data_IF_314920884444
#
_entry.id   IF_314920884444
#
_cell.length_a   1.000
_cell.length_b   1.000
_cell.length_c   1.000
_cell.angle_alpha   90.00
_cell.angle_beta   90.00
_cell.angle_gamma   90.00
#
_symmetry.space_group_name_H-M   'P 1'
#
loop_
_entity.id
_entity.type
_entity.pdbx_description
1 polymer ?
#
# COMPACT_ATOMS: atom_id res chain seq x y z
N UNK A 1 -32.73 -13.93 7.81
CA UNK A 1 -31.51 -15.44 6.67
C UNK A 1 -31.36 -14.65 5.43
N UNK A 2 -31.28 -13.31 5.12
CA UNK A 2 -30.83 -12.71 4.20
C UNK A 2 -29.35 -12.10 4.06
N UNK A 3 -29.05 -12.22 5.60
CA UNK A 3 -27.39 -11.18 5.85
C UNK A 3 -26.51 -12.46 5.64
N UNK A 4 -27.04 -13.60 5.91
CA UNK A 4 -25.68 -14.44 5.79
C UNK A 4 -25.61 -14.55 4.15
N UNK A 5 -25.83 -14.98 3.29
CA UNK A 5 -26.04 -15.13 2.47
C UNK A 5 -25.18 -13.99 1.88
N UNK A 6 -25.23 -12.85 1.79
CA UNK A 6 -24.72 -11.57 1.27
C UNK A 6 -22.91 -11.30 1.58
N UNK A 7 -22.60 -11.79 2.87
CA UNK A 7 -20.98 -11.83 3.57
C UNK A 7 -20.98 -13.25 2.78
N UNK A 8 -21.44 -13.97 2.26
CA UNK A 8 -20.35 -14.94 1.56
C UNK A 8 -20.17 -14.77 0.02
N UNK A 9 -21.13 -14.28 -0.16
CA UNK A 9 -21.11 -13.58 -1.87
C UNK A 9 -20.09 -12.54 -1.76
N UNK A 10 -20.13 -11.36 -0.98
CA UNK A 10 -18.74 -10.56 -0.78
C UNK A 10 -17.42 -11.06 -0.84
N UNK A 11 -17.53 -12.57 0.21
CA UNK A 11 -16.31 -12.90 0.61
C UNK A 11 -15.97 -13.73 -0.57
N UNK A 12 -16.53 -14.20 -1.47
CA UNK A 12 -16.67 -14.58 -2.73
C UNK A 12 -15.80 -14.13 -3.80
N UNK A 13 -16.45 -12.76 -4.23
CA UNK A 13 -16.26 -11.38 -4.78
C UNK A 13 -14.70 -11.33 -4.88
N UNK A 14 -14.61 -10.98 -2.92
CA UNK A 14 -13.48 -10.59 -3.05
C UNK A 14 -11.99 -11.59 -2.99
N UNK A 15 -12.62 -12.93 -3.02
CA UNK A 15 -11.29 -13.98 -3.24
C UNK A 15 -11.17 -13.82 -4.32
N UNK A 16 -12.37 -13.91 -5.85
CA UNK A 16 -11.72 -14.31 -7.43
C UNK A 16 -11.18 -12.90 -7.63
N UNK A 17 -11.51 -11.77 -7.32
CA UNK A 17 -11.08 -10.61 -7.31
C UNK A 17 -9.19 -10.37 -7.30
N UNK A 18 -8.90 -11.45 -5.98
CA UNK A 18 -7.66 -11.57 -5.34
C UNK A 18 -6.86 -12.32 -6.53
N UNK A 19 -8.05 -13.61 -6.66
CA UNK A 19 -6.77 -14.66 -7.49
C UNK A 19 -6.59 -13.76 -9.03
N UNK A 20 -7.57 -13.41 -9.32
CA UNK A 20 -7.29 -12.55 -10.77
C UNK A 20 -6.04 -11.37 -10.78
N UNK A 21 -6.16 -10.46 -9.69
CA UNK A 21 -4.94 -9.39 -9.91
C UNK A 21 -3.55 -10.38 -9.48
N UNK A 22 -3.45 -11.67 -9.02
CA UNK A 22 -2.45 -12.30 -8.57
C UNK A 22 -1.83 -13.42 -10.48
N UNK A 23 -2.94 -13.71 -10.84
CA UNK A 23 -2.64 -13.91 -12.53
C UNK A 23 -2.41 -12.62 -13.30
N UNK A 24 -2.99 -12.06 -12.95
CA UNK A 24 -2.04 -10.72 -14.12
C UNK A 24 -0.93 -10.10 -13.28
N UNK A 25 -0.54 -10.47 -12.42
CA UNK A 25 0.53 -10.07 -11.61
C UNK A 25 1.99 -10.94 -11.94
N UNK A 26 1.15 -12.09 -11.85
CA UNK A 26 2.41 -13.46 -12.74
C UNK A 26 2.62 -12.98 -14.32
N UNK A 27 1.14 -12.69 -15.15
CA UNK A 27 1.06 -12.53 -16.70
C UNK A 27 2.37 -11.39 -17.00
N UNK A 28 2.16 -10.34 -16.37
CA UNK A 28 2.99 -8.95 -16.36
C UNK A 28 4.28 -9.27 -16.35
N UNK A 29 5.05 -10.13 -15.21
CA UNK A 29 5.99 -10.21 -14.57
C UNK A 29 7.03 -10.75 -15.85
N UNK A 30 6.38 -12.21 -16.60
CA UNK A 30 6.85 -12.68 -17.37
C UNK A 30 7.23 -11.52 -18.89
N UNK A 31 6.94 -11.04 -19.58
CA UNK A 31 6.97 -10.15 -20.58
C UNK A 31 8.46 -9.02 -19.79
N UNK A 32 7.75 -8.72 -18.61
CA UNK A 32 9.02 -7.82 -17.63
C UNK A 32 10.35 -8.10 -17.83
N UNK A 33 10.96 -9.51 -17.36
CA UNK A 33 12.04 -10.06 -17.39
C UNK A 33 12.37 -10.00 -18.34
N UNK A 34 11.69 -10.11 -19.94
CA UNK A 34 12.21 -10.05 -20.73
C UNK A 34 13.11 -8.81 -21.44
N UNK A 35 12.39 -7.93 -21.03
CA UNK A 35 12.49 -6.48 -21.42
C UNK A 35 13.97 -5.94 -20.94
N UNK A 36 13.95 -6.52 -19.23
CA UNK A 36 14.84 -5.62 -18.03
C UNK A 36 15.87 -6.69 -18.24
N UNK A 37 15.63 -8.12 -18.73
CA UNK A 37 16.71 -8.57 -18.26
C UNK A 37 17.18 -9.69 -16.86
N UNK A 38 17.62 -10.24 -16.40
CA UNK A 38 17.51 -10.56 -14.85
C UNK A 38 18.64 -9.48 -14.31
N UNK A 39 19.37 -8.95 -14.78
CA UNK A 39 20.32 -7.86 -13.70
C UNK A 39 18.50 -6.63 -13.55
N UNK A 40 18.09 -6.26 -14.61
CA UNK A 40 17.12 -5.46 -14.09
C UNK A 40 16.29 -5.93 -13.27
N UNK A 41 15.88 -7.07 -13.36
CA UNK A 41 14.91 -7.73 -12.37
C UNK A 41 15.31 -7.80 -10.73
N UNK A 42 16.69 -8.17 -10.80
CA UNK A 42 17.35 -8.00 -9.83
C UNK A 42 17.44 -6.47 -9.01
N UNK A 43 17.43 -5.62 -10.20
CA UNK A 43 17.55 -3.74 -9.53
C UNK A 43 16.34 -4.18 -8.71
N UNK A 44 15.11 -4.14 -9.93
CA UNK A 44 13.39 -3.90 -9.55
C UNK A 44 13.13 -4.49 -8.33
N UNK A 45 13.76 -6.04 -8.01
CA UNK A 45 13.12 -6.62 -6.67
C UNK A 45 14.12 -5.90 -5.45
N UNK A 46 15.29 -5.63 -5.31
CA UNK A 46 16.02 -5.21 -4.12
C UNK A 46 15.17 -3.82 -4.06
N UNK A 47 15.25 -3.13 -4.84
CA UNK A 47 14.38 -2.11 -4.62
C UNK A 47 13.08 -1.94 -3.93
N UNK A 48 12.49 -3.13 -4.56
CA UNK A 48 10.51 -3.20 -4.12
C UNK A 48 10.94 -3.80 -2.60
N UNK A 49 11.75 -4.65 -2.34
CA UNK A 49 12.15 -4.77 -0.85
C UNK A 49 12.47 -3.99 0.40
N UNK A 50 13.10 -2.77 -0.27
CA UNK A 50 13.39 -1.65 0.45
C UNK A 50 12.01 -0.80 0.60
N UNK A 51 11.49 -0.29 -0.37
CA UNK A 51 9.91 0.33 -0.46
C UNK A 51 9.33 -0.79 0.11
N UNK A 52 9.09 -2.06 0.37
CA UNK A 52 8.16 -2.68 1.23
C UNK A 52 8.48 -2.75 2.46
N UNK A 53 9.41 -2.55 3.18
CA UNK A 53 9.87 -2.01 4.21
C UNK A 53 9.33 -0.90 5.11
N UNK A 54 9.45 0.05 3.98
CA UNK A 54 8.94 1.35 4.70
C UNK A 54 7.47 1.45 4.29
N UNK A 55 6.99 1.01 3.30
CA UNK A 55 5.39 0.81 3.10
C UNK A 55 5.06 0.31 4.61
N UNK A 56 5.59 -0.72 5.49
CA UNK A 56 5.03 -1.75 6.08
C UNK A 56 5.36 -0.55 7.42
N UNK A 57 6.40 -0.53 7.67
CA UNK A 57 6.46 0.61 8.91
C UNK A 57 5.48 2.27 8.68
N UNK A 58 5.15 2.36 7.39
CA UNK A 58 4.04 4.09 7.25
C UNK A 58 2.51 3.45 7.28
N UNK A 59 2.66 2.70 6.36
CA UNK A 59 1.10 2.49 5.56
C UNK A 59 0.52 1.48 6.93
N UNK A 60 0.97 0.36 6.85
CA UNK A 60 0.40 -1.17 7.24
C UNK A 60 -0.73 -1.59 8.29
N UNK A 61 -0.55 -0.38 8.88
CA UNK A 61 -1.31 -0.64 11.08
C UNK A 61 -2.48 0.35 10.29
N UNK A 62 -2.62 1.65 9.72
CA UNK A 62 -3.11 2.58 9.66
C UNK A 62 -4.98 1.81 8.83
N UNK A 63 -4.99 1.13 7.60
CA UNK A 63 -6.41 0.61 7.56
C UNK A 63 -7.13 -0.13 8.54
N UNK A 64 -6.25 -0.83 9.43
CA UNK A 64 -6.62 -1.06 10.40
C UNK A 64 -7.51 -1.01 11.76
N UNK A 65 -6.40 0.24 11.89
CA UNK A 65 -6.53 1.56 13.42
C UNK A 65 -7.86 1.81 13.10
N UNK A 66 -7.51 2.77 11.18
CA UNK A 66 -9.06 3.60 11.01
C UNK A 66 -10.20 3.02 10.94
N UNK A 67 -10.25 1.44 10.47
CA UNK A 67 -11.48 0.64 10.40
C UNK A 67 -12.01 0.58 12.23
N UNK A 68 -11.03 -0.01 12.47
CA UNK A 68 -11.97 -0.16 14.31
C UNK A 68 -12.05 1.13 14.70
N UNK A 69 -11.72 2.29 14.10
CA UNK A 69 -12.13 3.42 15.24
C UNK A 69 -13.13 3.84 14.31
N UNK A 70 -13.62 3.58 13.08
CA UNK A 70 -14.27 3.95 12.51
C UNK A 70 -15.79 3.70 12.72
N UNK A 71 -15.74 1.70 12.87
CA UNK A 71 -16.95 0.93 13.18
C UNK A 71 -17.73 1.11 14.33
N UNK A 72 -16.42 1.48 15.42
CA UNK A 72 -16.96 1.91 16.89
C UNK A 72 -17.93 3.14 17.03
N UNK A 73 -17.34 4.19 16.34
CA UNK A 73 -18.96 5.60 16.04
C UNK A 73 -19.86 5.12 14.84
N UNK A 74 -19.67 4.59 14.21
CA UNK A 74 -20.95 3.85 13.23
C UNK A 74 -21.82 2.85 14.52
N UNK A 75 -21.56 2.45 14.88
CA UNK A 75 -21.95 1.46 15.86
C UNK A 75 -23.23 2.17 16.88
N UNK A 76 -21.62 3.23 17.55
CA UNK A 76 -23.14 4.25 18.53
C UNK A 76 -23.89 5.18 17.60
N UNK A 77 -23.83 4.89 16.26
CA UNK A 77 -24.62 6.49 15.94
C UNK A 77 -24.21 7.63 15.15
N UNK A 78 -22.68 7.65 15.67
CA UNK A 78 -21.98 8.66 15.60
C UNK A 78 -21.44 9.19 14.44
N UNK A 79 -22.31 9.13 12.99
CA UNK A 79 -21.56 9.36 11.70
C UNK A 79 -20.65 10.48 11.51
N UNK A 80 -20.94 11.77 12.20
CA UNK A 80 -20.36 13.02 12.13
C UNK A 80 -18.79 13.12 12.69
N UNK A 81 -18.95 12.14 13.95
CA UNK A 81 -17.09 11.53 14.35
C UNK A 81 -16.67 10.79 12.83
N UNK A 82 -17.31 9.81 12.96
CA UNK A 82 -16.50 9.16 12.17
C UNK A 82 -15.78 10.09 10.62
N UNK A 83 -16.39 10.93 10.20
CA UNK A 83 -16.12 12.15 9.19
C UNK A 83 -14.87 12.84 9.96
N UNK A 84 -14.66 12.99 11.11
CA UNK A 84 -13.47 13.72 11.45
C UNK A 84 -12.44 12.49 11.72
N UNK A 85 -12.97 11.18 11.74
CA UNK A 85 -11.90 10.01 12.08
C UNK A 85 -11.03 10.51 10.53
N UNK A 86 -11.61 10.04 9.67
CA UNK A 86 -11.34 10.26 8.45
C UNK A 86 -10.31 11.21 8.04
N UNK A 87 -10.50 12.43 8.18
CA UNK A 87 -9.91 13.70 7.68
C UNK A 87 -8.49 13.63 8.99
N UNK A 88 -8.42 13.26 10.12
CA UNK A 88 -7.55 13.04 11.03
C UNK A 88 -6.50 11.69 10.18
N UNK A 89 -7.20 10.65 9.92
CA UNK A 89 -6.37 9.75 9.45
C UNK A 89 -5.57 10.17 8.13
N UNK A 90 -6.67 10.90 7.15
CA UNK A 90 -5.84 11.41 5.93
C UNK A 90 -4.57 12.65 5.75
N UNK A 91 -5.36 13.01 6.98
CA UNK A 91 -3.81 14.47 7.58
C UNK A 91 -2.85 13.52 7.95
N UNK A 92 -2.52 12.28 8.86
CA UNK A 92 -1.38 11.73 9.13
C UNK A 92 -0.97 10.91 8.13
N UNK A 93 -1.78 9.89 7.21
CA UNK A 93 -1.18 9.70 6.22
C UNK A 93 -0.42 10.80 5.13
N UNK A 94 -1.10 12.01 5.15
CA UNK A 94 -0.40 12.83 4.01
C UNK A 94 1.78 12.93 4.69
N UNK A 95 1.13 13.25 6.48
CA UNK A 95 2.83 13.87 6.86
C UNK A 95 3.68 12.50 7.02
N UNK A 96 3.37 11.14 7.23
CA UNK A 96 3.87 10.12 7.21
C UNK A 96 4.46 9.23 6.23
N UNK A 97 3.44 9.63 4.93
CA UNK A 97 3.49 9.16 4.00
C UNK A 97 4.29 9.71 2.67
N UNK A 98 4.58 11.49 3.26
CA UNK A 98 5.52 12.08 2.57
C UNK A 98 7.01 12.13 3.29
N UNK A 99 7.06 11.94 4.70
CA UNK A 99 8.01 11.77 5.12
C UNK A 99 8.50 10.40 4.87
N UNK A 100 8.36 9.08 5.07
CA UNK A 100 8.58 8.08 4.10
C UNK A 100 8.91 8.26 2.27
N UNK A 101 8.16 9.16 1.63
CA UNK A 101 8.43 9.47 0.42
C UNK A 101 9.97 10.07 0.23
N UNK A 102 9.79 11.12 0.99
CA UNK A 102 10.83 11.95 0.85
C UNK A 102 12.07 11.27 1.45
N UNK A 103 12.65 10.22 2.50
CA UNK A 103 12.99 9.47 2.71
C UNK A 103 13.87 8.30 2.02
N UNK A 104 13.19 7.70 1.38
CA UNK A 104 12.63 6.99 -0.20
C UNK A 104 13.38 7.79 -1.31
N UNK A 105 13.22 9.34 -1.60
CA UNK A 105 13.69 9.93 -2.61
C UNK A 105 15.05 10.47 -1.97
N UNK A 106 15.03 11.05 -1.10
CA UNK A 106 16.68 11.21 -0.44
C UNK A 106 17.49 10.42 -0.27
N UNK A 107 17.23 9.25 0.71
CA UNK A 107 18.03 8.02 0.74
C UNK A 107 18.48 7.29 -0.55
N UNK A 108 17.60 7.24 -1.82
CA UNK A 108 17.93 6.48 -2.76
C UNK A 108 19.09 5.95 -2.73
N UNK A 109 20.08 6.67 -3.07
CA UNK A 109 21.57 6.91 -2.97
C UNK A 109 22.24 6.04 -2.21
N UNK A 110 22.06 6.59 -0.47
CA UNK A 110 22.84 5.48 0.18
C UNK A 110 22.21 4.19 -0.22
N UNK A 111 20.60 3.99 -0.18
CA UNK A 111 20.45 2.66 -0.13
C UNK A 111 21.19 1.90 -1.40
N UNK A 112 21.08 2.41 -2.16
CA UNK A 112 21.59 1.63 -3.55
C UNK A 112 23.28 1.23 -3.57
N UNK A 113 24.02 2.46 -2.51
CA UNK A 113 25.13 2.35 -2.19
C UNK A 113 25.25 0.62 -1.19
N UNK A 114 24.82 0.84 0.13
CA UNK A 114 24.68 -0.23 0.45
C UNK A 114 24.33 -1.63 0.13
N UNK A 115 23.15 -1.37 -0.95
CA UNK A 115 22.95 -2.64 -1.82
C UNK A 115 23.90 -3.06 -2.86
N UNK A 116 25.07 -2.03 -3.00
CA UNK A 116 25.71 -2.63 -3.93
C UNK A 116 25.54 -2.65 -5.56
N UNK A 117 24.19 -1.71 -5.90
CA UNK A 117 23.33 -1.65 -7.38
C UNK A 117 23.44 -0.34 -7.24
N UNK A 118 24.22 0.16 -7.85
CA UNK A 118 23.63 1.95 -8.08
C UNK A 118 22.61 2.11 -9.24
N UNK A 119 22.18 1.40 -9.71
CA UNK A 119 20.90 1.46 -10.89
C UNK A 119 19.65 1.55 -9.99
N UNK A 120 19.90 0.26 -8.84
CA UNK A 120 18.57 0.70 -7.96
C UNK A 120 18.65 1.85 -7.61
N UNK A 121 19.22 3.05 -7.50
CA UNK A 121 18.77 4.29 -7.22
C UNK A 121 17.50 4.86 -8.13
N UNK A 122 17.44 4.52 -9.42
CA UNK A 122 16.28 4.97 -10.18
C UNK A 122 15.03 4.43 -10.05
N UNK A 123 15.19 3.31 -9.54
CA UNK A 123 13.73 2.47 -8.96
C UNK A 123 13.44 3.06 -7.96
N UNK A 124 14.35 3.13 -6.90
CA UNK A 124 13.85 3.61 -5.49
C UNK A 124 13.07 5.23 -6.09
N UNK A 125 13.09 6.09 -6.70
CA UNK A 125 13.09 7.12 -6.59
C UNK A 125 11.89 7.09 -7.83
N UNK A 126 11.17 6.00 -8.79
CA UNK A 126 10.36 5.89 -8.97
C UNK A 126 9.35 5.54 -8.36
N UNK A 127 9.65 4.83 -7.07
CA UNK A 127 9.37 4.16 -6.13
C UNK A 127 8.50 5.08 -4.68
N UNK A 128 9.13 5.96 -4.58
CA UNK A 128 9.14 7.07 -3.66
C UNK A 128 7.99 7.95 -3.58
N UNK A 129 7.03 8.13 -4.32
CA UNK A 129 5.59 8.97 -4.76
C UNK A 129 4.39 7.90 -4.60
N UNK A 130 4.83 5.97 -5.27
CA UNK A 130 4.01 5.54 -4.37
C UNK A 130 3.73 4.97 -2.68
N UNK A 131 4.84 5.25 -2.55
CA UNK A 131 4.44 5.11 -0.86
C UNK A 131 3.52 6.18 -0.30
N UNK A 132 3.64 7.38 -0.79
CA UNK A 132 2.42 8.43 -0.19
C UNK A 132 1.12 8.21 -1.01
N UNK A 133 0.95 7.35 -2.39
CA UNK A 133 -0.28 7.13 -2.76
C UNK A 133 -0.73 6.11 -1.94
N UNK A 134 -0.09 4.97 -1.62
CA UNK A 134 -0.55 3.75 -1.00
C UNK A 134 -0.44 3.89 0.48
N UNK A 135 -0.37 5.04 0.74
CA UNK A 135 -0.45 5.52 2.60
C UNK A 135 -2.28 6.30 2.69
N UNK A 136 -2.66 6.80 1.52
CA UNK A 136 -4.08 7.05 1.48
C UNK A 136 -5.08 6.01 0.79
N UNK A 137 -4.94 5.71 -0.07
CA UNK A 137 -5.54 4.27 -0.27
C UNK A 137 -5.42 2.97 0.97
N UNK A 138 -4.57 3.14 1.61
CA UNK A 138 -4.73 2.64 3.13
C UNK A 138 -5.76 2.84 3.97
N UNK A 139 -5.68 4.34 4.01
CA UNK A 139 -6.81 5.31 5.26
C UNK A 139 -8.06 5.05 4.30
N UNK A 140 -8.37 5.25 3.35
CA UNK A 140 -9.56 4.85 2.51
C UNK A 140 -10.22 3.72 2.56
N UNK A 141 -9.54 2.34 1.88
CA UNK A 141 -9.35 1.20 2.21
C UNK A 141 -9.81 1.29 3.70
N UNK A 142 -9.42 1.30 4.55
CA UNK A 142 -9.75 1.43 6.39
C UNK A 142 -10.78 1.95 6.37
N UNK A 143 -11.30 3.16 6.15
CA UNK A 143 -12.97 3.67 6.08
C UNK A 143 -14.03 2.93 5.77
N UNK A 144 -13.55 2.74 4.68
CA UNK A 144 -14.44 1.61 3.81
C UNK A 144 -15.15 0.25 4.53
N UNK A 145 -14.15 0.06 5.60
CA UNK A 145 -13.89 -1.60 6.13
C UNK A 145 -14.52 -1.14 7.52
N UNK A 146 -14.28 -0.25 8.27
CA UNK A 146 -15.20 -0.04 9.23
C UNK A 146 -16.54 0.21 9.08
#
# INVERSE_FOLDING_TARGET
>A
MHTRNNFVVQGSILAIAGIIVRLIGMLYRIPLIEIIGTEGNGYYTSAFSVYSILLIVSSYSLPTAVSKMVAGRIAVGQYKNSQKILKAALIYATVVGALAGAALWFGADLFAQLLGMPFCRYALKTLAPTVWIMAYLGVLRGYFQG
#
